data_IF_398159753898
#
_entry.id   IF_398159753898
#
_cell.length_a   1.000
_cell.length_b   1.000
_cell.length_c   1.000
_cell.angle_alpha   90.00
_cell.angle_beta   90.00
_cell.angle_gamma   90.00
#
_symmetry.space_group_name_H-M   'P 1'
#
loop_
_entity.id
_entity.type
_entity.pdbx_description
1 polymer ?
#
# COMPACT_ATOMS: atom_id res chain seq x y z
N UNK A 1 -24.91 30.31 -33.36
CA UNK A 1 -23.82 31.29 -32.74
C UNK A 1 -22.36 30.28 -32.12
N UNK A 2 -21.72 29.76 -33.08
CA UNK A 2 -19.98 29.77 -33.24
C UNK A 2 -19.40 30.34 -32.02
N UNK A 3 -18.78 29.85 -30.87
CA UNK A 3 -18.04 30.44 -29.80
C UNK A 3 -17.03 31.41 -30.74
N UNK A 4 -16.70 32.59 -30.48
CA UNK A 4 -15.95 33.48 -30.98
C UNK A 4 -14.42 32.54 -30.36
N UNK A 5 -13.33 32.85 -31.09
CA UNK A 5 -12.17 32.68 -31.00
C UNK A 5 -11.32 33.28 -30.23
N UNK A 6 -11.28 32.92 -28.86
CA UNK A 6 -10.08 33.05 -28.13
C UNK A 6 -8.89 33.42 -28.28
N UNK A 7 -8.34 35.06 -29.24
CA UNK A 7 -7.37 34.99 -29.19
C UNK A 7 -6.24 35.04 -28.20
N UNK A 8 -4.96 34.32 -28.24
CA UNK A 8 -4.04 33.85 -27.23
C UNK A 8 -3.90 35.74 -26.74
N UNK A 9 -4.17 35.81 -25.30
CA UNK A 9 -3.54 37.27 -24.49
C UNK A 9 -1.58 37.31 -24.63
N UNK A 10 -1.00 36.43 -24.89
CA UNK A 10 0.31 37.05 -25.00
C UNK A 10 0.86 35.90 -26.46
N UNK A 11 1.69 36.34 -26.42
CA UNK A 11 2.63 36.03 -28.12
C UNK A 11 3.62 35.21 -28.05
N UNK A 12 3.20 34.08 -26.75
CA UNK A 12 4.66 33.28 -26.16
C UNK A 12 3.35 31.75 -27.06
N UNK A 13 4.65 30.61 -27.11
CA UNK A 13 4.62 29.55 -27.80
C UNK A 13 3.29 28.10 -27.36
N UNK A 14 2.19 28.70 -26.50
CA UNK A 14 1.17 28.20 -26.19
C UNK A 14 0.03 28.90 -26.65
N UNK A 15 -0.95 27.87 -27.30
CA UNK A 15 -2.50 28.85 -27.91
C UNK A 15 -3.03 28.08 -26.49
N UNK A 16 -4.92 28.48 -26.25
CA UNK A 16 -5.62 27.84 -25.61
C UNK A 16 -5.65 26.36 -25.96
N UNK A 17 -5.18 25.56 -26.58
CA UNK A 17 -5.78 24.09 -27.03
C UNK A 17 -4.47 23.41 -26.11
N UNK A 18 -3.23 23.83 -26.02
CA UNK A 18 -2.44 23.44 -25.04
C UNK A 18 -2.52 23.77 -23.95
N UNK A 19 -3.46 24.78 -23.60
CA UNK A 19 -3.42 24.72 -22.26
C UNK A 19 -4.86 23.62 -21.78
N UNK A 20 -5.48 23.79 -22.78
CA UNK A 20 -6.79 22.46 -22.49
C UNK A 20 -6.46 20.85 -22.43
N UNK A 21 -5.33 20.78 -23.21
CA UNK A 21 -4.34 19.64 -23.16
C UNK A 21 -3.90 19.51 -21.68
N UNK A 22 -3.21 20.34 -21.11
CA UNK A 22 -2.09 20.27 -19.71
C UNK A 22 -3.72 20.50 -18.54
N UNK A 23 -4.47 20.87 -19.04
CA UNK A 23 -5.72 21.02 -18.08
C UNK A 23 -5.83 19.39 -17.80
N UNK A 24 -6.43 18.78 -18.85
CA UNK A 24 -6.89 17.54 -19.41
C UNK A 24 -5.84 16.33 -18.53
N UNK A 25 -4.40 16.68 -18.55
CA UNK A 25 -3.55 15.58 -18.33
C UNK A 25 -3.73 15.99 -16.70
N UNK A 26 -3.75 17.12 -16.55
CA UNK A 26 -3.93 17.48 -14.70
C UNK A 26 -4.91 16.80 -14.47
N UNK A 27 -6.18 16.88 -14.67
CA UNK A 27 -7.01 15.83 -14.16
C UNK A 27 -7.04 14.66 -14.54
N UNK A 28 -6.32 14.19 -15.03
CA UNK A 28 -5.92 11.85 -15.25
C UNK A 28 -4.91 12.02 -14.51
N UNK A 29 -4.36 12.98 -13.86
CA UNK A 29 -2.83 12.71 -12.97
C UNK A 29 -3.48 12.61 -11.80
N UNK A 30 -4.49 13.13 -11.13
CA UNK A 30 -4.92 13.79 -9.69
C UNK A 30 -5.50 12.10 -8.98
N UNK A 31 -5.64 11.00 -9.47
CA UNK A 31 -6.18 10.10 -8.66
C UNK A 31 -4.88 9.10 -8.73
N UNK A 32 -3.62 9.19 -9.57
CA UNK A 32 -2.66 8.28 -9.92
C UNK A 32 -1.98 9.25 -8.69
N UNK A 33 -1.88 10.45 -8.31
CA UNK A 33 -1.21 10.91 -7.12
C UNK A 33 -1.62 10.66 -6.01
N UNK A 34 -3.15 10.70 -5.95
CA UNK A 34 -3.96 10.18 -5.10
C UNK A 34 -3.30 8.75 -4.54
N UNK A 35 -3.19 7.90 -5.32
CA UNK A 35 -2.67 6.54 -4.80
C UNK A 35 -1.36 6.51 -4.56
N UNK A 36 -0.52 7.14 -4.76
CA UNK A 36 0.79 7.16 -4.46
C UNK A 36 0.90 8.01 -2.81
N UNK A 37 0.22 8.74 -2.93
CA UNK A 37 -0.13 9.18 -1.33
C UNK A 37 -0.09 7.78 -0.28
N UNK A 38 -1.29 6.97 -0.64
CA UNK A 38 -1.57 5.65 0.09
C UNK A 38 -0.09 5.06 -0.21
N UNK A 39 -0.06 4.99 -0.89
CA UNK A 39 1.54 4.10 -1.44
C UNK A 39 2.53 4.34 -0.39
N UNK A 40 2.58 5.71 -0.19
CA UNK A 40 3.42 6.37 0.76
C UNK A 40 3.23 6.09 2.65
N UNK A 41 1.92 6.32 2.84
CA UNK A 41 1.41 5.99 4.30
C UNK A 41 1.43 4.93 4.06
N UNK A 42 1.18 4.05 3.58
CA UNK A 42 1.74 2.15 3.97
C UNK A 42 2.88 1.71 3.90
N UNK A 43 3.73 2.47 3.11
CA UNK A 43 5.16 1.90 3.06
C UNK A 43 5.91 2.90 4.42
N UNK A 44 5.14 3.45 4.99
CA UNK A 44 6.13 4.54 6.10
C UNK A 44 5.28 3.81 7.00
N UNK A 45 4.24 3.45 7.52
CA UNK A 45 3.46 2.76 8.45
C UNK A 45 4.53 1.02 8.71
N UNK A 46 4.46 0.63 7.45
CA UNK A 46 5.02 -0.85 7.32
C UNK A 46 6.82 -0.80 8.11
N UNK A 47 7.73 0.40 7.17
CA UNK A 47 8.64 0.65 7.69
C UNK A 47 9.26 1.26 9.40
N UNK A 48 7.96 1.71 10.04
CA UNK A 48 7.58 2.49 11.50
C UNK A 48 7.93 1.00 11.79
N UNK A 49 6.74 -0.02 11.84
CA UNK A 49 6.64 -1.12 12.53
C UNK A 49 7.52 -2.10 12.53
N UNK A 50 8.38 -2.33 11.09
CA UNK A 50 8.88 -2.87 10.52
C UNK A 50 10.57 -2.49 11.74
N UNK A 51 11.48 -1.04 11.83
CA UNK A 51 11.87 -0.82 12.89
C UNK A 51 11.80 -0.66 14.36
N UNK A 52 10.48 -0.75 14.86
CA UNK A 52 9.95 -1.13 16.06
C UNK A 52 9.94 -2.47 16.48
N UNK A 53 9.92 -3.49 15.20
CA UNK A 53 9.89 -5.19 15.46
C UNK A 53 11.32 -5.86 15.36
N UNK A 54 12.44 -4.87 14.79
CA UNK A 54 13.70 -5.23 14.59
C UNK A 54 14.18 -5.28 15.84
N UNK A 55 14.42 -4.74 16.87
CA UNK A 55 15.13 -5.37 18.19
C UNK A 55 14.76 -6.82 18.27
N UNK A 56 13.28 -7.18 18.03
CA UNK A 56 13.06 -8.48 18.68
C UNK A 56 13.43 -9.73 17.55
N UNK A 57 13.90 -8.68 16.51
CA UNK A 57 14.47 -10.27 15.66
C UNK A 57 15.86 -11.00 16.41
N UNK A 58 16.29 -10.42 16.97
CA UNK A 58 17.75 -11.01 17.82
C UNK A 58 17.13 -12.08 18.98
N UNK A 59 15.74 -12.35 19.47
CA UNK A 59 15.67 -13.29 20.13
C UNK A 59 14.72 -14.09 20.07
N UNK A 60 14.12 -14.52 18.61
CA UNK A 60 13.18 -15.45 18.15
C UNK A 60 12.94 -15.27 16.54
N UNK A 61 12.76 -16.41 16.14
CA UNK A 61 12.47 -16.57 14.54
C UNK A 61 10.91 -16.06 14.75
N UNK A 62 10.16 -15.40 15.11
CA UNK A 62 9.30 -15.00 14.29
C UNK A 62 9.39 -12.98 14.67
N UNK A 63 10.41 -12.82 15.66
CA UNK A 63 10.45 -11.99 15.40
C UNK A 63 11.78 -11.65 14.11
N UNK A 64 12.39 -12.17 13.41
CA UNK A 64 12.79 -12.19 12.39
C UNK A 64 12.17 -12.27 11.08
N UNK A 65 11.21 -13.27 11.38
CA UNK A 65 10.25 -13.09 10.20
C UNK A 65 9.08 -11.76 9.77
N UNK A 66 8.82 -11.51 10.88
CA UNK A 66 8.11 -10.11 11.05
C UNK A 66 9.21 -8.72 10.79
N UNK A 67 10.08 -8.66 10.82
CA UNK A 67 11.30 -7.73 10.31
C UNK A 67 11.21 -7.98 8.93
N UNK A 68 11.44 -8.84 8.19
CA UNK A 68 12.09 -8.85 7.04
C UNK A 68 10.56 -9.09 6.42
N UNK A 69 9.61 -9.64 6.77
CA UNK A 69 8.10 -9.40 5.93
C UNK A 69 7.80 -7.92 6.11
N UNK A 70 7.68 -7.24 6.74
CA UNK A 70 7.48 -6.04 7.18
C UNK A 70 8.54 -4.93 5.89
N UNK A 71 9.62 -5.25 6.22
CA UNK A 71 10.92 -4.24 5.49
C UNK A 71 10.59 -4.60 4.02
N UNK A 72 10.61 -6.01 3.27
CA UNK A 72 10.03 -5.88 2.34
C UNK A 72 9.24 -5.70 1.74
N UNK A 73 7.55 -5.45 2.47
CA UNK A 73 6.45 -4.83 2.01
C UNK A 73 6.68 -3.67 2.06
N UNK A 74 7.38 -3.04 2.83
CA UNK A 74 7.76 -1.61 2.77
C UNK A 74 8.17 -1.45 1.76
N UNK A 75 9.59 -1.72 1.34
CA UNK A 75 10.19 -1.60 0.26
C UNK A 75 9.37 -1.44 -1.39
N UNK A 76 8.55 -2.59 -0.95
CA UNK A 76 7.91 -3.09 -2.24
C UNK A 76 6.79 -2.05 -2.50
N UNK A 77 5.89 -0.90 -1.39
CA UNK A 77 5.35 0.13 -1.66
C UNK A 77 6.21 1.28 -2.36
N UNK A 78 7.23 1.74 -1.25
CA UNK A 78 8.17 2.65 -1.85
C UNK A 78 8.44 2.38 -4.09
N UNK A 79 8.76 1.19 -3.99
CA UNK A 79 9.39 1.29 -5.41
C UNK A 79 8.07 1.09 -6.15
N UNK A 80 6.80 0.58 -5.91
CA UNK A 80 5.45 0.93 -6.45
C UNK A 80 5.31 2.30 -6.66
N UNK A 81 5.28 3.37 -5.13
CA UNK A 81 5.27 4.97 -5.56
C UNK A 81 6.16 5.37 -6.55
N UNK A 82 7.26 5.04 -6.57
CA UNK A 82 8.10 5.39 -7.63
C UNK A 82 7.59 5.44 -8.79
N UNK A 83 6.69 4.01 -8.92
CA UNK A 83 6.53 3.42 -10.81
C UNK A 83 5.70 4.44 -10.51
N UNK A 84 4.70 4.93 -9.67
CA UNK A 84 3.10 5.52 -10.33
C UNK A 84 3.41 7.29 -10.34
N UNK A 85 4.24 7.81 -9.60
CA UNK A 85 5.19 8.89 -9.91
C UNK A 85 5.77 8.91 -11.08
N UNK A 86 6.13 8.08 -11.68
CA UNK A 86 6.90 7.97 -13.54
C UNK A 86 5.94 7.64 -14.13
N UNK A 87 4.32 7.40 -13.64
CA UNK A 87 2.96 7.20 -14.50
C UNK A 87 3.39 5.58 -15.28
N UNK A 88 4.00 4.75 -14.71
CA UNK A 88 4.10 3.67 -15.44
C UNK A 88 2.38 3.02 -15.68
N UNK A 89 2.62 2.32 -16.88
CA UNK A 89 1.25 1.57 -16.91
C UNK A 89 1.17 0.10 -15.53
N UNK A 90 2.30 -0.44 -15.64
CA UNK A 90 2.00 -1.70 -14.64
C UNK A 90 2.57 -1.28 -13.00
N UNK A 91 2.46 0.04 -12.76
CA UNK A 91 2.74 0.38 -11.63
C UNK A 91 1.51 -0.11 -10.26
N UNK A 92 0.20 0.48 -10.94
CA UNK A 92 -0.76 -0.07 -10.40
C UNK A 92 -1.39 -1.74 -9.82
N UNK A 93 -0.80 -2.17 -10.74
CA UNK A 93 -1.16 -3.68 -11.09
C UNK A 93 0.33 -4.19 -9.83
N UNK A 94 0.96 -3.28 -9.92
CA UNK A 94 2.48 -3.82 -8.98
C UNK A 94 2.42 -3.65 -7.47
N UNK A 95 1.54 -2.35 -7.28
CA UNK A 95 0.94 -2.23 -5.81
C UNK A 95 -0.34 -2.99 -5.10
N UNK A 96 -1.04 -3.23 -6.55
CA UNK A 96 -2.06 -4.29 -5.90
C UNK A 96 -1.69 -5.84 -5.76
N UNK A 97 -0.69 -6.03 -6.63
CA UNK A 97 0.11 -7.78 -6.13
C UNK A 97 0.47 -7.64 -4.72
N UNK A 98 1.33 -6.45 -4.53
CA UNK A 98 1.60 -6.38 -3.06
C UNK A 98 0.97 -6.50 -2.16
N UNK A 99 0.30 -5.75 -2.44
CA UNK A 99 -0.87 -5.56 -0.81
C UNK A 99 -1.77 -6.86 -1.32
N UNK A 100 -2.18 -8.06 -2.01
CA UNK A 100 -2.06 -9.31 -2.26
C UNK A 100 -1.14 -10.19 -1.12
N UNK A 101 -0.18 -10.06 -1.74
CA UNK A 101 1.32 -10.92 -0.86
C UNK A 101 1.26 -10.35 0.54
N UNK A 102 0.93 -9.46 0.61
CA UNK A 102 1.22 -8.81 2.70
C UNK A 102 -0.03 -9.41 2.89
N UNK A 103 -1.29 -9.60 2.63
CA UNK A 103 -2.46 -10.04 2.72
C UNK A 103 -2.09 -11.55 3.32
N UNK A 104 -1.58 -11.64 2.37
CA UNK A 104 -0.94 -13.96 2.09
C UNK A 104 -0.55 -14.19 3.30
N UNK A 105 1.11 -13.00 3.34
CA UNK A 105 2.09 -13.30 4.30
C UNK A 105 1.50 -12.79 5.84
N UNK A 106 0.35 -12.20 6.33
CA UNK A 106 -0.37 -11.83 7.42
C UNK A 106 -1.40 -13.49 7.52
N UNK A 107 -1.92 -13.61 6.61
CA UNK A 107 -2.94 -14.88 6.95
C UNK A 107 -2.06 -15.56 7.33
N UNK A 108 -0.70 -16.40 6.55
CA UNK A 108 -0.04 -17.43 6.64
C UNK A 108 0.36 -17.36 8.10
N UNK A 109 0.69 -16.37 8.85
CA UNK A 109 1.35 -16.07 10.09
C UNK A 109 0.53 -16.01 10.69
N UNK A 110 -0.30 -15.71 10.63
CA UNK A 110 -1.99 -15.81 11.56
C UNK A 110 -2.26 -17.11 12.13
N UNK A 111 -2.26 -18.40 10.83
CA UNK A 111 -2.48 -19.24 10.78
C UNK A 111 -1.24 -20.12 11.33
N UNK A 112 -0.42 -20.22 11.00
CA UNK A 112 0.94 -20.40 11.63
C UNK A 112 0.56 -20.23 13.21
N UNK A 113 0.39 -19.28 13.72
CA UNK A 113 -0.10 -18.92 15.20
C UNK A 113 -0.84 -19.53 16.36
N UNK A 114 -1.66 -20.09 15.39
CA UNK A 114 -3.11 -20.71 15.61
C UNK A 114 -3.25 -22.12 15.19
N UNK A 115 -2.40 -22.79 14.79
CA UNK A 115 -2.13 -24.15 14.69
C UNK A 115 -0.80 -24.58 15.18
N UNK A 116 -0.24 -23.05 15.93
CA UNK A 116 1.31 -23.43 16.79
C UNK A 116 0.90 -24.53 17.98
N UNK A 117 1.52 -25.23 18.30
CA UNK A 117 1.31 -25.58 20.03
C UNK A 117 1.51 -24.43 21.01
N UNK A 118 -0.06 -24.60 21.59
CA UNK A 118 -0.03 -23.39 22.72
C UNK A 118 0.81 -23.70 24.00
N UNK A 119 1.39 -22.20 24.38
CA UNK A 119 2.76 -22.89 25.79
C UNK A 119 1.68 -23.35 26.73
N UNK A 120 2.44 -24.33 27.62
CA UNK A 120 1.85 -24.49 28.91
C UNK A 120 1.71 -23.95 29.67
N UNK A 121 0.58 -23.09 29.75
CA UNK A 121 0.23 -22.37 31.15
C UNK A 121 0.72 -22.63 32.36
N UNK A 122 0.84 -23.79 32.65
CA UNK A 122 1.06 -24.75 34.15
C UNK A 122 2.49 -24.89 34.23
N UNK A 123 3.50 -24.29 33.01
CA UNK A 123 4.88 -25.26 32.71
C UNK A 123 5.30 -23.42 33.67
N UNK A 124 4.57 -22.03 33.48
CA UNK A 124 4.80 -20.85 33.55
C UNK A 124 4.11 -19.84 34.48
N UNK A 125 5.07 -20.46 35.77
CA UNK A 125 4.47 -19.49 37.12
C UNK A 125 3.99 -18.41 36.78
N UNK A 126 4.75 -17.39 35.99
CA UNK A 126 4.23 -15.89 36.07
C UNK A 126 2.83 -15.84 35.08
N UNK A 127 3.08 -16.42 33.69
CA UNK A 127 1.28 -16.71 32.93
C UNK A 127 0.29 -17.25 33.98
N UNK A 128 0.96 -18.52 34.84
CA UNK A 128 -0.62 -18.93 35.57
C UNK A 128 -0.85 -18.55 36.43
N UNK A 129 -0.15 -17.25 37.31
CA UNK A 129 -0.39 -16.40 37.75
C UNK A 129 -1.53 -15.04 37.22
N UNK A 130 -1.08 -14.71 36.01
CA UNK A 130 -1.71 -13.46 35.42
C UNK A 130 -3.12 -14.14 34.89
N UNK A 131 -3.09 -15.51 34.32
CA UNK A 131 -4.62 -16.02 33.96
C UNK A 131 -4.94 -16.92 34.54
N UNK A 132 -4.90 -17.26 35.85
CA UNK A 132 -5.55 -17.51 37.11
C UNK A 132 -5.65 -19.34 36.33
N UNK A 133 -6.71 -20.13 37.01
CA UNK A 133 -7.08 -20.92 37.12
C UNK A 133 -7.76 -21.84 35.64
N UNK A 134 -8.20 -20.76 34.83
CA UNK A 134 -8.62 -20.99 33.81
C UNK A 134 -7.70 -20.72 32.70
N UNK A 135 -6.67 -20.64 32.40
CA UNK A 135 -5.76 -19.59 32.16
C UNK A 135 -5.15 -20.00 30.64
N UNK A 136 -5.41 -21.53 30.39
CA UNK A 136 -5.17 -22.26 29.32
C UNK A 136 -6.36 -21.78 28.15
N UNK A 137 -7.35 -21.87 28.70
CA UNK A 137 -8.93 -21.86 27.88
C UNK A 137 -8.48 -20.16 27.33
N UNK A 138 -8.47 -19.06 28.41
CA UNK A 138 -8.12 -17.76 28.02
C UNK A 138 -7.46 -17.55 27.32
N UNK A 139 -6.46 -17.98 27.35
CA UNK A 139 -5.02 -18.04 26.47
C UNK A 139 -5.59 -18.22 24.78
N UNK A 140 -5.99 -19.66 24.78
CA UNK A 140 -6.93 -20.30 23.28
C UNK A 140 -7.91 -19.05 23.01
N UNK A 141 -8.69 -18.37 23.84
CA UNK A 141 -9.83 -17.40 23.55
C UNK A 141 -9.59 -16.28 22.75
N UNK A 142 -8.31 -15.50 23.63
CA UNK A 142 -7.48 -14.66 23.16
C UNK A 142 -6.97 -15.02 21.88
N UNK A 143 -6.08 -16.21 21.61
CA UNK A 143 -5.55 -15.96 20.52
C UNK A 143 -6.22 -16.27 19.41
N UNK A 144 -7.18 -17.25 19.52
CA UNK A 144 -8.33 -17.04 18.23
C UNK A 144 -8.65 -15.68 18.30
N UNK A 145 -9.18 -15.03 19.63
CA UNK A 145 -10.21 -14.18 19.27
C UNK A 145 -9.08 -12.52 18.31
N UNK A 146 -7.71 -12.97 18.63
CA UNK A 146 -6.75 -11.93 18.12
C UNK A 146 -6.25 -11.75 16.70
N UNK A 147 -5.88 -13.32 16.52
CA UNK A 147 -5.82 -13.87 14.93
C UNK A 147 -6.64 -13.48 14.01
N UNK A 148 -7.38 -14.13 14.55
CA UNK A 148 -8.77 -13.99 13.74
C UNK A 148 -9.26 -12.50 13.37
N UNK A 149 -9.40 -11.83 14.22
CA UNK A 149 -9.62 -10.26 14.01
C UNK A 149 -8.60 -9.65 12.93
N UNK A 150 -7.51 -10.17 13.22
CA UNK A 150 -6.10 -9.67 12.17
C UNK A 150 -6.62 -10.15 11.20
N UNK A 151 -6.98 -11.28 10.62
CA UNK A 151 -7.45 -11.85 9.25
C UNK A 151 -8.35 -11.31 8.83
N UNK A 152 -9.05 -11.10 9.53
CA UNK A 152 -10.62 -9.87 9.24
C UNK A 152 -10.31 -9.06 8.71
N UNK A 153 -9.50 -8.38 9.84
CA UNK A 153 -9.43 -6.70 9.28
C UNK A 153 -8.70 -6.76 8.27
N UNK A 154 -7.73 -7.98 8.26
CA UNK A 154 -6.43 -7.44 7.13
C UNK A 154 -7.57 -7.56 5.50
N UNK A 155 -8.16 -8.78 5.42
CA UNK A 155 -8.97 -9.14 4.31
C UNK A 155 -9.57 -7.81 3.84
N UNK A 156 -10.28 -6.85 4.73
CA UNK A 156 -10.88 -5.76 4.61
C UNK A 156 -9.80 -5.20 3.89
N UNK A 157 -9.08 -4.33 4.95
CA UNK A 157 -7.94 -3.51 4.13
C UNK A 157 -7.10 -3.42 3.58
N UNK A 158 -6.44 -4.36 3.49
CA UNK A 158 -5.25 -4.79 2.32
C UNK A 158 -6.58 -5.65 1.11
N UNK A 159 -7.28 -6.69 0.79
CA UNK A 159 -7.84 -6.78 0.05
C UNK A 159 -8.57 -5.50 -0.57
N UNK A 160 -9.07 -4.70 0.30
CA UNK A 160 -9.40 -2.84 -0.04
C UNK A 160 -8.80 -2.71 -0.94
N UNK A 161 -7.04 -2.59 -0.07
CA UNK A 161 -6.19 -1.65 -1.09
C UNK A 161 -6.04 -2.08 -2.38
N UNK A 162 -5.80 -3.26 -2.39
CA UNK A 162 -5.21 -4.62 -3.83
C UNK A 162 -6.53 -3.86 -4.77
N UNK A 163 -7.92 -4.36 -4.14
CA UNK A 163 -8.78 -3.76 -5.53
C UNK A 163 -8.63 -2.43 -5.86
N UNK A 164 -8.29 -1.09 -4.61
CA UNK A 164 -7.97 0.26 -5.33
C UNK A 164 -7.09 0.13 -6.09
N UNK A 165 -5.74 -0.15 -5.67
CA UNK A 165 -5.03 -0.47 -6.79
C UNK A 165 -5.31 -0.57 -7.91
N UNK A 166 -5.46 -2.18 -8.00
CA UNK A 166 -6.07 -2.66 -9.50
C UNK A 166 -7.05 -1.80 -10.52
N UNK A 167 -7.99 -1.18 -9.52
CA UNK A 167 -9.02 -0.22 -9.99
C UNK A 167 -8.11 1.12 -10.74
N UNK A 168 -7.12 1.04 -9.88
CA UNK A 168 -6.44 3.00 -10.54
C UNK A 168 -5.87 2.25 -11.95
N UNK A 169 -5.29 1.11 -12.48
CA UNK A 169 -4.31 1.16 -13.85
C UNK A 169 -5.31 1.58 -14.78
N UNK A 170 -7.13 1.66 -14.88
CA UNK A 170 -7.60 2.76 -15.98
C UNK A 170 -6.93 3.76 -16.40
N UNK A 171 -6.73 4.42 -15.14
CA UNK A 171 -6.48 5.67 -15.42
C UNK A 171 -4.89 5.69 -15.86
N UNK A 172 -4.07 5.23 -15.76
CA UNK A 172 -2.78 4.87 -16.23
C UNK A 172 -2.94 4.81 -17.73
N UNK A 173 -3.61 3.96 -18.08
CA UNK A 173 -4.08 3.46 -19.31
C UNK A 173 -4.39 4.45 -20.07
N UNK A 174 -5.42 5.42 -19.69
CA UNK A 174 -5.58 6.15 -20.42
C UNK A 174 -4.88 7.71 -20.36
N UNK A 175 -4.46 7.68 -19.09
CA UNK A 175 -3.43 8.85 -19.40
C UNK A 175 -2.68 8.55 -20.25
N UNK A 176 -1.93 7.47 -20.72
CA UNK A 176 -1.07 7.41 -21.69
C UNK A 176 -1.81 7.51 -23.00
N UNK A 177 -2.85 7.01 -23.21
CA UNK A 177 -3.67 6.97 -24.85
C UNK A 177 -4.31 8.05 -25.11
N UNK A 178 -4.80 8.97 -24.07
CA UNK A 178 -5.08 10.26 -24.33
C UNK A 178 -4.35 11.14 -24.15
N UNK A 179 -3.23 11.35 -23.57
CA UNK A 179 -2.40 12.38 -23.42
C UNK A 179 -1.38 12.75 -24.33
N UNK A 180 -1.48 13.57 -24.99
CA UNK A 180 -0.21 13.98 -26.23
C UNK A 180 1.20 13.83 -26.08
N UNK A 181 1.89 13.29 -27.00
CA UNK A 181 3.14 13.06 -26.23
C UNK A 181 3.87 14.15 -25.74
N UNK A 182 3.81 15.42 -26.39
CA UNK A 182 4.66 16.79 -25.45
C UNK A 182 4.22 16.90 -24.26
N UNK A 183 2.92 16.66 -23.75
CA UNK A 183 2.39 16.96 -22.52
C UNK A 183 3.08 16.11 -21.30
N UNK A 184 3.34 14.33 -22.02
CA UNK A 184 4.04 13.59 -21.49
C UNK A 184 5.63 13.93 -21.21
N UNK A 185 5.86 14.64 -22.13
CA UNK A 185 7.58 14.91 -22.16
C UNK A 185 7.13 16.27 -20.94
N UNK A 186 6.44 17.12 -21.33
CA UNK A 186 6.54 18.05 -20.16
C UNK A 186 6.01 17.97 -18.38
N UNK A 187 5.33 16.59 -18.91
CA UNK A 187 5.18 16.12 -17.13
C UNK A 187 6.36 15.20 -16.51
N UNK A 188 7.09 14.80 -17.35
CA UNK A 188 8.22 13.79 -17.68
C UNK A 188 9.60 15.08 -17.07
N UNK A 189 9.59 16.37 -17.10
CA UNK A 189 10.74 17.10 -16.73
C UNK A 189 10.29 17.81 -15.88
N UNK A 190 8.85 18.07 -15.71
CA UNK A 190 9.27 19.50 -14.31
C UNK A 190 9.00 18.10 -13.22
N UNK A 191 8.97 16.64 -13.37
CA UNK A 191 9.39 15.59 -11.86
C UNK A 191 8.33 16.28 -11.30
N UNK A 192 6.93 15.53 -11.64
CA UNK A 192 5.64 15.69 -10.70
C UNK A 192 5.75 14.63 -9.58
N UNK A 193 6.69 16.15 -8.57
CA UNK A 193 7.12 16.00 -6.75
C UNK A 193 5.96 15.92 -6.47
#
# INVERSE_FOLDING_TARGET
>A
MEPEPIEPASGGPLNEEHYRELLTATNQIRPIRRASRVAAFNGWTAAVIAAISLPFAFFGLDGLAITIGLTTVSAMEFLGRRKLLKLEPSAASWLGWNQVGFLSLIIAYCLWMLLGEPPNISANPELSQLLGANGQQLYETLNVAVYGSVIVLSVIFQGGNAIYYFTRRKYLVAYHQQTPQWVREFFRVISVA
#
